data_IF_062734614424
#
_entry.id   IF_062734614424
#
_cell.length_a   1.000
_cell.length_b   1.000
_cell.length_c   1.000
_cell.angle_alpha   90.00
_cell.angle_beta   90.00
_cell.angle_gamma   90.00
#
_symmetry.space_group_name_H-M   'P 1'
#
loop_
_entity.id
_entity.type
_entity.pdbx_description
1 polymer ?
#
# COMPACT_ATOMS: atom_id res chain seq x y z
N UNK A 1 0.43 17.83 42.39
CA UNK A 1 1.56 18.43 43.59
C UNK A 1 1.28 17.45 44.75
N UNK A 2 2.70 16.45 45.28
CA UNK A 2 2.14 15.31 45.84
C UNK A 2 2.43 15.75 47.47
N UNK A 3 1.52 15.43 48.39
CA UNK A 3 1.27 16.22 49.91
C UNK A 3 1.61 14.94 50.60
N UNK A 4 2.54 14.99 51.58
CA UNK A 4 2.97 13.54 52.30
C UNK A 4 2.83 14.14 53.69
N UNK A 5 1.53 13.64 54.33
CA UNK A 5 1.24 13.83 55.70
C UNK A 5 0.99 12.74 56.28
N UNK A 6 2.23 12.50 57.61
CA UNK A 6 2.21 11.84 58.08
C UNK A 6 3.05 10.50 58.54
N UNK A 7 4.24 10.83 57.79
CA UNK A 7 5.13 9.61 57.71
C UNK A 7 6.23 10.31 58.93
N UNK A 8 6.59 9.35 59.42
CA UNK A 8 6.97 9.14 60.87
C UNK A 8 9.24 9.02 60.36
N UNK A 9 9.10 8.14 59.27
CA UNK A 9 10.92 7.56 58.45
C UNK A 9 10.52 8.20 57.42
N UNK A 10 12.20 8.60 57.05
CA UNK A 10 12.45 8.98 55.87
C UNK A 10 12.28 7.77 54.15
N UNK A 11 12.11 6.46 54.99
CA UNK A 11 11.71 5.68 54.22
C UNK A 11 10.43 5.77 53.96
N UNK A 12 9.79 6.25 54.40
CA UNK A 12 8.48 6.39 54.06
C UNK A 12 7.65 7.19 53.73
N UNK A 13 8.14 8.31 53.67
CA UNK A 13 8.33 9.86 53.07
C UNK A 13 8.66 9.44 51.40
N UNK A 14 10.22 8.47 51.70
CA UNK A 14 11.04 7.92 49.91
C UNK A 14 9.30 7.08 49.44
N UNK A 15 9.35 6.06 49.88
CA UNK A 15 8.29 5.61 49.40
C UNK A 15 7.03 5.61 48.94
N UNK A 16 6.35 6.45 49.70
CA UNK A 16 5.39 7.13 49.64
C UNK A 16 5.34 8.34 48.41
N UNK A 17 6.52 9.20 48.14
CA UNK A 17 7.20 9.61 46.95
C UNK A 17 6.45 9.04 45.71
N UNK A 18 7.92 7.87 45.67
CA UNK A 18 7.80 7.06 44.73
C UNK A 18 6.83 6.10 44.18
N UNK A 19 5.75 6.34 44.96
CA UNK A 19 4.34 5.01 44.84
C UNK A 19 3.61 6.28 44.20
N UNK A 20 3.84 7.54 44.63
CA UNK A 20 3.23 8.78 44.25
C UNK A 20 3.47 9.27 42.59
N UNK A 21 4.82 9.02 42.41
CA UNK A 21 5.38 9.44 41.15
C UNK A 21 5.83 8.53 40.40
N UNK A 22 5.53 7.04 40.71
CA UNK A 22 5.58 6.29 39.98
C UNK A 22 4.26 5.65 39.05
N UNK A 23 3.08 6.57 40.18
CA UNK A 23 1.91 5.80 39.45
C UNK A 23 1.69 7.11 38.33
N UNK A 24 1.78 8.44 38.45
CA UNK A 24 1.31 9.47 37.62
C UNK A 24 2.62 9.79 36.57
N UNK A 25 4.16 9.03 36.62
CA UNK A 25 4.54 8.91 35.89
C UNK A 25 4.25 7.56 34.68
N UNK A 26 3.65 6.36 34.89
CA UNK A 26 3.01 5.43 34.28
C UNK A 26 1.85 5.95 33.53
N UNK A 27 1.10 6.57 34.18
CA UNK A 27 0.31 7.31 33.80
C UNK A 27 -0.04 8.65 32.52
N UNK A 28 1.25 9.07 32.93
CA UNK A 28 1.66 10.32 32.27
C UNK A 28 2.75 9.39 30.45
N UNK A 29 2.99 8.01 30.98
CA UNK A 29 3.37 7.55 29.79
C UNK A 29 2.74 6.83 29.24
N UNK A 30 1.82 6.46 29.49
CA UNK A 30 0.46 5.59 28.28
C UNK A 30 -0.65 6.74 27.92
N UNK A 31 -0.72 7.94 28.57
CA UNK A 31 -1.72 9.08 27.92
C UNK A 31 -0.57 9.69 26.89
N UNK A 32 0.78 9.55 26.98
CA UNK A 32 1.55 10.31 25.79
C UNK A 32 1.24 9.33 24.35
N UNK A 33 1.58 7.99 24.76
CA UNK A 33 1.59 6.84 23.72
C UNK A 33 -0.33 7.26 23.28
N UNK A 34 -1.35 7.11 23.69
CA UNK A 34 -2.45 7.58 23.06
C UNK A 34 -2.21 8.25 22.38
N UNK A 35 -1.93 9.79 22.82
CA UNK A 35 -1.57 10.92 21.81
C UNK A 35 -0.87 10.95 20.66
N UNK A 36 -0.04 9.95 20.82
CA UNK A 36 1.15 9.36 19.34
C UNK A 36 0.48 8.84 18.51
N UNK A 37 -0.83 7.69 19.23
CA UNK A 37 -1.20 6.67 18.38
C UNK A 37 -2.61 7.88 17.64
N UNK A 38 -3.10 8.68 18.33
CA UNK A 38 -3.93 8.86 18.05
C UNK A 38 -3.84 10.61 16.78
N UNK A 39 -2.76 10.85 16.99
CA UNK A 39 -2.23 12.06 16.12
C UNK A 39 -1.86 11.63 14.53
N UNK A 40 -3.04 12.53 14.01
CA UNK A 40 -3.58 12.52 12.63
C UNK A 40 -3.25 13.83 11.95
N UNK A 41 -2.59 13.51 10.54
CA UNK A 41 -2.59 15.20 10.23
C UNK A 41 -3.99 15.82 10.01
N UNK A 42 -5.17 15.44 9.23
CA UNK A 42 -6.09 15.98 9.11
C UNK A 42 -5.79 16.94 8.25
N UNK A 43 -6.44 18.00 8.15
CA UNK A 43 -6.01 19.49 7.62
C UNK A 43 -5.05 19.98 8.03
N UNK A 44 -4.23 19.75 8.93
CA UNK A 44 -2.96 20.68 8.97
C UNK A 44 -1.79 20.41 7.61
N UNK A 45 -0.99 21.21 7.84
CA UNK A 45 0.18 21.24 6.86
C UNK A 45 1.36 20.21 7.19
N UNK A 46 1.75 19.82 6.73
CA UNK A 46 3.13 18.64 7.02
C UNK A 46 4.06 19.12 7.94
N UNK A 47 4.17 20.33 7.93
CA UNK A 47 5.32 20.88 8.66
C UNK A 47 4.68 20.77 10.12
N UNK A 48 3.08 21.38 10.50
CA UNK A 48 3.05 21.36 11.25
C UNK A 48 2.64 20.16 12.18
N UNK A 49 1.88 19.16 11.53
CA UNK A 49 1.48 17.67 11.92
C UNK A 49 2.95 17.10 12.20
N UNK A 50 4.32 17.12 11.34
CA UNK A 50 5.91 16.53 11.78
C UNK A 50 6.18 17.26 13.26
N UNK A 51 6.22 19.21 13.73
CA UNK A 51 6.27 19.37 14.99
C UNK A 51 5.06 19.26 15.85
N UNK A 52 4.18 18.94 15.65
CA UNK A 52 3.21 18.16 16.83
C UNK A 52 3.48 16.82 16.89
N UNK A 53 4.06 15.72 16.41
CA UNK A 53 4.59 14.50 16.38
C UNK A 53 5.84 14.67 16.88
N UNK A 54 6.53 15.62 16.54
CA UNK A 54 8.09 15.39 17.47
C UNK A 54 7.79 16.05 18.89
N UNK A 55 7.04 16.74 18.96
CA UNK A 55 6.86 17.36 20.74
C UNK A 55 5.77 16.23 21.18
N UNK A 56 5.93 15.42 20.75
CA UNK A 56 5.40 14.18 21.77
C UNK A 56 6.19 13.17 22.01
N UNK A 57 7.16 13.18 20.65
CA UNK A 57 8.12 12.11 21.02
C UNK A 57 9.09 13.02 21.82
N UNK A 58 9.19 13.96 21.73
CA UNK A 58 10.15 14.71 22.85
C UNK A 58 9.54 14.37 24.32
N UNK A 59 8.41 14.83 24.60
CA UNK A 59 8.02 14.37 25.50
C UNK A 59 8.02 13.52 26.43
N UNK A 60 8.34 12.28 25.66
CA UNK A 60 8.30 10.63 25.89
C UNK A 60 9.77 10.65 26.50
N UNK A 61 10.66 11.25 25.32
CA UNK A 61 12.21 10.68 25.61
C UNK A 61 12.74 11.39 26.92
N UNK A 62 11.94 12.91 27.47
CA UNK A 62 11.86 13.53 28.78
C UNK A 62 11.42 12.79 30.02
N UNK A 63 10.95 11.68 29.44
CA UNK A 63 10.14 10.53 30.58
C UNK A 63 11.44 9.52 30.89
N UNK A 64 12.55 9.55 30.42
CA UNK A 64 13.40 8.30 29.73
C UNK A 64 12.92 7.05 29.01
N UNK A 65 11.92 7.60 28.32
CA UNK A 65 11.21 6.35 27.53
C UNK A 65 11.12 7.28 26.28
N UNK A 66 12.85 6.99 25.37
CA UNK A 66 12.53 7.38 23.46
C UNK A 66 11.98 6.26 22.97
N UNK A 67 11.18 6.29 22.16
CA UNK A 67 10.62 5.55 20.97
C UNK A 67 11.93 5.67 20.22
N UNK A 68 12.15 4.10 19.21
CA UNK A 68 13.08 3.57 18.63
C UNK A 68 13.27 4.19 17.21
N UNK A 69 14.16 4.45 16.38
CA UNK A 69 14.14 5.69 15.52
C UNK A 69 13.57 4.60 14.33
N UNK A 70 13.47 3.38 13.95
CA UNK A 70 12.25 2.67 13.07
C UNK A 70 11.02 3.11 13.49
N UNK A 71 10.77 2.92 14.77
CA UNK A 71 9.21 3.24 15.00
C UNK A 71 8.58 4.43 15.22
N UNK A 72 9.57 5.28 15.52
CA UNK A 72 9.31 6.55 15.39
C UNK A 72 8.79 7.31 13.51
N UNK A 73 9.56 6.52 12.41
CA UNK A 73 9.21 6.87 11.07
C UNK A 73 7.94 6.28 11.02
N UNK A 74 7.67 4.66 11.36
CA UNK A 74 6.29 3.76 11.12
C UNK A 74 5.32 4.87 11.81
N UNK A 75 5.59 4.98 12.46
CA UNK A 75 3.89 6.16 13.64
C UNK A 75 3.63 7.57 12.99
N UNK A 76 5.14 8.04 12.12
CA UNK A 76 4.63 9.34 11.58
C UNK A 76 4.07 8.94 10.25
N UNK A 77 4.42 7.97 9.31
CA UNK A 77 3.95 7.76 8.30
C UNK A 77 2.41 6.84 7.87
N UNK A 78 1.81 6.31 8.82
CA UNK A 78 0.99 5.89 9.94
C UNK A 78 -0.39 7.17 9.63
N UNK A 79 0.14 8.31 10.44
CA UNK A 79 -1.04 9.64 11.02
C UNK A 79 -0.64 10.31 9.70
N UNK A 80 -0.50 10.27 8.44
CA UNK A 80 -0.51 11.61 7.23
C UNK A 80 -1.73 11.55 6.22
N UNK A 81 -1.79 10.03 6.75
CA UNK A 81 -3.62 9.90 6.55
C UNK A 81 -3.57 9.20 4.67
N UNK A 82 -4.95 9.19 4.51
CA UNK A 82 -5.05 8.69 3.32
C UNK A 82 -4.29 9.46 1.72
N UNK A 83 -4.34 10.90 1.87
CA UNK A 83 -3.86 11.57 1.29
C UNK A 83 -2.52 11.22 0.21
N UNK A 84 -1.87 10.39 1.38
CA UNK A 84 -0.37 10.28 1.44
C UNK A 84 -0.49 9.05 1.18
N UNK A 85 -1.41 8.06 0.77
CA UNK A 85 -1.39 6.55 1.26
C UNK A 85 0.16 5.43 0.42
N UNK A 86 0.16 6.13 -1.20
CA UNK A 86 0.90 6.17 -1.99
C UNK A 86 2.37 6.45 -1.43
N UNK A 87 2.63 7.07 -1.53
CA UNK A 87 4.01 8.02 -0.48
C UNK A 87 4.71 6.67 1.01
N UNK A 88 3.19 6.80 1.79
CA UNK A 88 3.57 6.09 2.95
C UNK A 88 4.12 4.25 2.12
N UNK A 89 2.99 4.11 1.17
CA UNK A 89 3.26 2.44 1.22
C UNK A 89 4.54 2.12 0.40
N UNK A 90 5.49 3.31 -0.77
CA UNK A 90 6.61 3.47 -0.88
C UNK A 90 8.01 3.38 -0.17
N UNK A 91 7.41 4.17 0.71
CA UNK A 91 8.17 4.34 2.17
C UNK A 91 8.59 3.63 2.83
N UNK A 92 7.62 2.60 3.03
CA UNK A 92 6.91 1.49 4.15
C UNK A 92 8.11 0.17 3.23
N UNK A 93 8.34 0.54 1.88
CA UNK A 93 8.51 -0.65 1.15
C UNK A 93 10.44 -0.40 1.31
N UNK A 94 11.13 0.65 1.86
CA UNK A 94 12.03 0.80 1.34
C UNK A 94 12.66 0.02 2.70
N UNK A 95 13.94 -0.65 2.74
CA UNK A 95 14.73 -1.48 3.53
C UNK A 95 16.31 -0.83 3.57
N UNK A 96 17.02 -0.08 4.47
CA UNK A 96 16.46 -0.07 5.75
C UNK A 96 15.20 1.35 5.88
N UNK A 97 14.31 1.16 6.71
CA UNK A 97 13.29 2.33 6.68
C UNK A 97 14.12 3.78 7.28
N UNK A 98 14.15 4.29 6.20
CA UNK A 98 14.04 6.00 6.44
C UNK A 98 14.42 6.59 7.92
N UNK A 99 15.24 7.52 8.61
CA UNK A 99 15.09 8.07 9.75
C UNK A 99 13.77 9.11 9.73
N UNK A 100 13.34 9.30 10.80
CA UNK A 100 12.29 10.65 10.86
C UNK A 100 12.24 11.75 10.08
N UNK A 101 13.34 12.53 10.08
CA UNK A 101 13.99 13.90 9.77
C UNK A 101 13.77 13.90 7.82
N UNK A 102 14.14 12.80 7.37
CA UNK A 102 14.46 13.01 6.17
C UNK A 102 13.28 12.04 5.73
N UNK A 103 12.18 11.27 6.34
CA UNK A 103 11.03 11.24 5.91
C UNK A 103 10.46 12.33 5.83
N UNK A 104 10.26 13.37 6.64
CA UNK A 104 9.92 14.96 6.97
C UNK A 104 9.95 15.66 6.02
N UNK A 105 10.99 15.95 5.30
CA UNK A 105 11.93 16.45 3.98
C UNK A 105 11.28 16.16 2.73
N UNK A 106 11.09 14.53 2.69
CA UNK A 106 10.89 14.14 1.88
C UNK A 106 9.25 14.32 1.68
N UNK A 107 8.20 14.30 2.93
CA UNK A 107 7.00 14.39 2.68
C UNK A 107 6.81 15.87 2.40
N UNK A 108 7.54 17.21 2.88
CA UNK A 108 7.21 18.06 2.60
C UNK A 108 7.37 18.36 0.95
N UNK A 109 8.46 16.94 0.35
CA UNK A 109 8.93 18.05 -1.04
C UNK A 109 7.33 17.23 -2.22
N UNK A 110 7.04 16.39 -1.62
CA UNK A 110 5.87 15.45 -2.01
C UNK A 110 4.68 16.63 -2.25
N UNK A 111 4.09 17.00 -0.81
CA UNK A 111 2.93 17.95 -1.05
C UNK A 111 3.48 19.05 -1.73
N UNK A 112 4.27 19.46 -1.96
CA UNK A 112 4.63 20.59 -2.79
C UNK A 112 4.51 20.58 -4.28
N UNK A 113 5.01 19.09 -4.78
CA UNK A 113 4.89 18.38 -5.72
C UNK A 113 3.18 18.20 -6.08
N UNK A 114 2.70 17.36 -5.22
CA UNK A 114 0.81 17.43 -5.29
C UNK A 114 0.27 18.70 -5.31
N UNK A 115 0.43 19.25 -4.61
CA UNK A 115 0.53 20.95 -4.57
C UNK A 115 0.18 21.97 -6.34
N UNK A 116 1.47 21.58 -7.17
CA UNK A 116 1.65 22.04 -8.34
C UNK A 116 1.11 21.01 -9.42
N UNK A 117 0.85 19.68 -9.10
CA UNK A 117 0.13 19.28 -10.27
C UNK A 117 -1.66 19.62 -9.79
N UNK A 118 -2.35 19.96 -8.80
CA UNK A 118 -3.53 19.93 -8.69
C UNK A 118 -3.70 21.78 -8.75
N UNK A 119 -3.16 22.57 -9.02
CA UNK A 119 -2.96 24.19 -9.54
C UNK A 119 -3.16 24.02 -11.09
N UNK A 120 -3.30 23.44 -11.67
CA UNK A 120 -3.86 23.41 -13.35
C UNK A 120 -5.96 22.94 -13.17
N UNK A 121 -6.35 23.92 -12.97
CA UNK A 121 -7.86 23.87 -13.65
C UNK A 121 -7.53 23.71 -15.12
N UNK A 122 -7.64 22.27 -15.82
CA UNK A 122 -8.10 22.64 -16.99
C UNK A 122 -9.79 22.08 -16.84
N UNK A 123 -10.43 22.91 -16.93
CA UNK A 123 -12.16 22.50 -17.45
C UNK A 123 -12.16 22.39 -18.91
N UNK A 124 -10.86 21.82 -19.59
CA UNK A 124 -10.79 21.40 -20.97
C UNK A 124 -11.53 19.74 -21.69
N UNK A 125 -12.34 18.91 -20.77
CA UNK A 125 -12.59 18.15 -20.79
C UNK A 125 -14.23 18.13 -21.19
N UNK A 126 -14.63 19.51 -21.00
CA UNK A 126 -15.89 19.61 -21.48
C UNK A 126 -15.89 20.61 -22.84
N UNK A 127 -15.37 21.25 -23.10
CA UNK A 127 -15.19 21.55 -24.59
C UNK A 127 -15.01 21.11 -25.30
N UNK A 128 -14.17 19.76 -25.81
CA UNK A 128 -13.96 19.04 -26.67
C UNK A 128 -15.64 17.95 -26.94
N UNK A 129 -16.05 17.75 -25.74
CA UNK A 129 -17.38 17.26 -25.64
C UNK A 129 -18.84 18.26 -26.45
N UNK A 130 -18.75 19.46 -26.72
CA UNK A 130 -19.60 20.66 -26.83
C UNK A 130 -19.43 20.61 -28.38
N UNK A 131 -18.30 20.55 -29.30
CA UNK A 131 -18.23 21.05 -30.59
C UNK A 131 -18.71 19.32 -32.01
N UNK A 132 -18.74 18.13 -31.50
CA UNK A 132 -19.60 17.22 -31.76
C UNK A 132 -20.83 16.93 -31.96
N UNK A 133 -22.01 18.47 -31.89
CA UNK A 133 -23.55 17.35 -32.07
C UNK A 133 -23.63 17.88 -33.41
N UNK A 134 -23.54 17.09 -34.32
CA UNK A 134 -24.48 17.02 -35.84
C UNK A 134 -25.74 16.09 -34.92
N UNK A 135 -26.67 17.21 -35.44
CA UNK A 135 -28.20 17.36 -35.36
C UNK A 135 -28.69 15.64 -35.98
N UNK A 136 -29.69 15.13 -35.58
CA UNK A 136 -30.11 13.72 -35.76
C UNK A 136 -31.02 13.51 -37.27
N UNK A 137 -29.87 12.76 -37.94
CA UNK A 137 -30.80 11.43 -38.86
C UNK A 137 -31.64 12.00 -40.57
N UNK A 138 -31.99 11.23 -41.06
CA UNK A 138 -31.99 9.74 -41.08
C UNK A 138 -30.69 9.47 -42.36
N UNK A 139 -30.64 7.68 -42.10
CA UNK A 139 -31.10 6.62 -43.21
C UNK A 139 -30.16 6.79 -44.78
N UNK A 140 -29.43 6.29 -45.31
CA UNK A 140 -29.30 4.97 -45.94
C UNK A 140 -28.08 4.13 -45.92
N UNK A 141 -27.99 2.49 -45.80
CA UNK A 141 -26.82 1.79 -46.14
C UNK A 141 -25.47 2.25 -46.10
N UNK A 142 -25.07 0.90 -44.79
CA UNK A 142 -23.93 -0.06 -44.63
C UNK A 142 -24.01 -1.30 -43.46
N UNK A 143 -25.22 -1.94 -44.08
CA UNK A 143 -25.30 -3.04 -42.68
C UNK A 143 -24.10 -4.09 -43.48
N UNK A 144 -23.01 -4.03 -43.61
CA UNK A 144 -22.04 -4.80 -44.06
C UNK A 144 -20.62 -5.33 -42.96
N UNK A 145 -20.31 -4.08 -41.91
CA UNK A 145 -18.51 -4.66 -41.63
C UNK A 145 -18.98 -4.98 -40.74
N UNK A 146 -20.05 -4.31 -39.68
CA UNK A 146 -20.62 -4.91 -37.98
C UNK A 146 -20.00 -6.22 -37.74
N UNK A 147 -21.13 -7.12 -38.74
CA UNK A 147 -20.98 -8.71 -38.70
C UNK A 147 -19.15 -9.36 -38.59
N UNK A 148 -18.30 -8.95 -39.35
CA UNK A 148 -16.85 -9.25 -39.88
C UNK A 148 -16.31 -9.11 -38.60
N UNK A 149 -16.64 -8.02 -38.06
CA UNK A 149 -15.33 -7.45 -37.03
C UNK A 149 -16.08 -8.28 -35.71
N UNK A 150 -17.68 -8.50 -35.43
CA UNK A 150 -17.88 -9.27 -34.21
C UNK A 150 -17.57 -10.39 -34.12
N UNK A 151 -17.64 -11.75 -35.65
CA UNK A 151 -17.29 -12.95 -35.59
C UNK A 151 -15.94 -13.01 -35.49
N UNK A 152 -14.97 -12.13 -36.47
CA UNK A 152 -13.51 -12.44 -36.19
C UNK A 152 -13.20 -12.63 -34.63
N UNK A 153 -13.54 -11.37 -33.74
CA UNK A 153 -13.11 -11.53 -32.37
C UNK A 153 -13.68 -12.97 -31.58
N UNK A 154 -14.51 -13.10 -31.94
CA UNK A 154 -16.03 -14.32 -31.28
C UNK A 154 -14.88 -15.68 -31.40
N UNK A 155 -14.74 -16.04 -33.03
CA UNK A 155 -13.84 -17.13 -33.26
C UNK A 155 -12.20 -17.25 -32.76
N UNK A 156 -12.10 -15.71 -31.92
CA UNK A 156 -10.35 -15.48 -31.51
C UNK A 156 -10.63 -16.35 -30.04
N UNK A 157 -11.31 -15.37 -28.97
CA UNK A 157 -11.84 -16.40 -27.81
C UNK A 157 -11.86 -17.66 -28.10
N UNK A 158 -12.80 -18.28 -29.11
CA UNK A 158 -13.29 -19.73 -28.47
C UNK A 158 -12.19 -20.48 -28.97
N UNK A 159 -10.93 -20.10 -29.97
CA UNK A 159 -9.84 -20.84 -30.28
C UNK A 159 -8.42 -20.34 -29.06
N UNK A 160 -8.79 -19.47 -28.52
CA UNK A 160 -8.02 -19.79 -27.03
C UNK A 160 -8.45 -20.28 -26.31
N UNK A 161 -9.84 -20.59 -25.85
CA UNK A 161 -10.47 -21.12 -25.07
C UNK A 161 -10.55 -22.71 -25.40
N UNK A 162 -10.38 -23.35 -26.36
CA UNK A 162 -10.63 -24.32 -27.10
C UNK A 162 -8.71 -24.96 -26.85
N UNK A 163 -7.78 -24.17 -27.10
CA UNK A 163 -6.61 -24.36 -26.41
C UNK A 163 -6.09 -24.85 -25.21
N UNK A 164 -6.53 -23.42 -24.20
CA UNK A 164 -6.60 -23.69 -22.90
C UNK A 164 -7.07 -24.98 -22.14
N UNK A 165 -8.23 -25.53 -23.27
CA UNK A 165 -9.13 -26.53 -22.48
C UNK A 165 -7.84 -28.01 -22.87
N UNK A 166 -7.89 -28.43 -24.34
CA UNK A 166 -6.95 -29.52 -24.66
C UNK A 166 -5.35 -29.30 -24.10
N UNK A 167 -5.17 -28.02 -23.55
CA UNK A 167 -3.30 -27.85 -22.80
C UNK A 167 -3.52 -28.83 -21.10
N UNK A 168 -4.60 -27.72 -20.71
CA UNK A 168 -5.26 -28.75 -19.38
C UNK A 168 -5.13 -29.98 -18.85
N UNK A 169 -5.88 -31.02 -20.28
CA UNK A 169 -6.14 -32.23 -20.14
C UNK A 169 -4.88 -33.00 -20.43
N UNK A 170 -4.24 -32.49 -21.42
CA UNK A 170 -2.58 -33.09 -21.83
C UNK A 170 -2.01 -33.19 -20.30
N UNK A 171 -1.66 -32.31 -19.45
CA UNK A 171 -1.31 -32.40 -18.26
C UNK A 171 -1.72 -33.16 -17.38
N UNK A 172 -3.11 -33.16 -17.30
CA UNK A 172 -3.48 -33.95 -15.88
C UNK A 172 -3.41 -35.35 -16.60
N UNK A 173 -3.78 -35.89 -17.96
CA UNK A 173 -3.22 -37.51 -18.33
C UNK A 173 -1.76 -37.63 -18.19
N UNK A 174 -1.02 -36.83 -18.14
CA UNK A 174 0.59 -37.01 -18.43
C UNK A 174 1.01 -37.04 -16.59
N UNK A 175 0.10 -36.39 -15.75
CA UNK A 175 0.52 -36.37 -14.76
C UNK A 175 -0.20 -37.71 -13.78
N UNK A 176 -1.11 -38.27 -14.03
CA UNK A 176 -2.12 -39.58 -14.27
C UNK A 176 -1.39 -40.86 -14.76
N UNK A 177 -0.81 -40.53 -15.70
CA UNK A 177 0.14 -41.78 -16.11
C UNK A 177 1.35 -41.69 -15.61
N UNK A 178 2.20 -40.60 -15.22
CA UNK A 178 3.41 -40.76 -14.12
C UNK A 178 2.94 -41.63 -12.92
N UNK A 179 1.95 -40.58 -11.81
CA UNK A 179 1.69 -41.27 -11.06
C UNK A 179 1.07 -42.74 -10.71
N UNK A 180 0.64 -43.42 -12.15
CA UNK A 180 0.18 -45.11 -12.31
C UNK A 180 1.64 -46.03 -12.36
N UNK A 181 2.82 -45.38 -13.48
CA UNK A 181 4.17 -46.15 -13.50
C UNK A 181 4.91 -46.05 -12.50
N UNK A 182 4.82 -45.32 -11.55
CA UNK A 182 5.96 -45.72 -10.48
C UNK A 182 7.11 -45.06 -10.62
N UNK A 183 6.88 -43.77 -11.49
CA UNK A 183 8.60 -43.49 -12.30
C UNK A 183 9.56 -43.05 -10.78
N UNK A 184 10.86 -42.60 -10.66
CA UNK A 184 11.68 -42.02 -9.62
C UNK A 184 11.73 -40.80 -9.84
N UNK A 185 11.91 -39.97 -8.84
CA UNK A 185 11.75 -38.55 -8.68
C UNK A 185 12.32 -37.64 -10.12
N UNK A 186 13.90 -38.12 -10.23
CA UNK A 186 14.39 -37.35 -11.48
C UNK A 186 13.86 -37.15 -12.70
N UNK A 187 13.13 -37.52 -12.94
CA UNK A 187 12.17 -37.73 -14.15
C UNK A 187 10.83 -36.56 -14.23
N UNK A 188 10.29 -36.73 -12.95
CA UNK A 188 9.06 -35.66 -12.70
C UNK A 188 9.92 -34.05 -12.52
N UNK A 189 11.03 -34.02 -12.17
CA UNK A 189 12.15 -32.58 -12.25
C UNK A 189 12.14 -31.98 -13.39
N UNK A 190 12.44 -32.86 -14.70
CA UNK A 190 12.17 -32.69 -16.03
C UNK A 190 11.09 -32.52 -16.75
N UNK A 191 10.58 -33.42 -16.36
CA UNK A 191 8.92 -32.99 -16.93
C UNK A 191 8.43 -31.68 -16.27
N UNK A 192 8.44 -30.93 -15.06
CA UNK A 192 7.98 -29.80 -14.54
C UNK A 192 9.02 -28.68 -15.09
N UNK A 193 10.36 -29.28 -15.81
CA UNK A 193 10.92 -27.91 -16.13
C UNK A 193 10.31 -27.78 -17.95
N UNK A 194 10.06 -28.81 -18.50
CA UNK A 194 9.41 -28.29 -19.98
C UNK A 194 8.34 -27.86 -19.43
N UNK A 195 7.02 -28.03 -18.75
CA UNK A 195 5.94 -27.34 -18.85
C UNK A 195 6.34 -26.42 -17.94
N UNK A 196 7.09 -25.57 -17.35
CA UNK A 196 7.38 -23.96 -17.01
C UNK A 196 7.91 -23.47 -18.13
N UNK A 197 8.90 -24.32 -18.53
CA UNK A 197 8.60 -23.41 -19.97
C UNK A 197 7.73 -23.00 -20.62
N UNK A 198 7.02 -24.08 -21.64
CA UNK A 198 5.72 -23.81 -22.10
C UNK A 198 4.99 -23.05 -21.33
N UNK A 199 4.46 -22.83 -20.14
CA UNK A 199 3.91 -21.80 -19.50
C UNK A 199 4.41 -20.29 -19.12
N UNK A 200 5.61 -20.01 -19.36
CA UNK A 200 6.25 -18.90 -19.44
C UNK A 200 6.28 -18.24 -20.62
N UNK A 201 6.48 -19.38 -21.48
CA UNK A 201 6.23 -18.75 -23.20
C UNK A 201 4.63 -18.34 -23.64
N UNK A 202 3.52 -19.11 -22.82
CA UNK A 202 2.24 -18.62 -22.98
C UNK A 202 2.43 -17.06 -21.81
N UNK A 203 3.02 -16.70 -21.12
CA UNK A 203 2.82 -15.89 -20.31
C UNK A 203 3.39 -14.37 -21.18
N UNK A 204 4.26 -14.43 -21.52
CA UNK A 204 5.07 -13.78 -22.85
C UNK A 204 4.22 -13.29 -23.62
N UNK A 205 3.68 -14.44 -24.92
CA UNK A 205 2.43 -14.24 -25.97
C UNK A 205 1.65 -13.33 -25.53
N UNK A 206 1.21 -13.71 -24.23
CA UNK A 206 -0.21 -12.74 -23.82
C UNK A 206 0.54 -11.51 -23.67
N UNK A 207 1.33 -11.60 -23.06
CA UNK A 207 1.77 -9.84 -22.83
C UNK A 207 2.04 -9.38 -24.19
N UNK A 208 2.67 -10.25 -24.89
CA UNK A 208 3.14 -9.05 -26.55
C UNK A 208 1.90 -8.73 -27.08
N UNK A 209 0.42 -9.28 -27.03
CA UNK A 209 -0.79 -9.37 -27.31
C UNK A 209 -1.60 -8.28 -26.91
N UNK A 210 -0.94 -8.11 -25.71
CA UNK A 210 -1.80 -6.71 -25.01
C UNK A 210 -1.48 -5.47 -25.18
N UNK A 211 -0.47 -5.28 -25.83
CA UNK A 211 0.06 -3.57 -26.51
C UNK A 211 -0.97 -3.18 -27.96
#
# INVERSE_FOLDING_TARGET
MAVIIGCTSSRDVWTSLTRAYSHASKARELGLKDDLLSVKRGDLSISKYGQHFKAICDKLASIIRSIDSTDKSHWFLRGLGPAFSTFTAVQLAQEPLSEFDTLLARAKSHQFFQRSSDISPRPLRLSFMLLLRPVLRPRLSHKESSRKIKAKVVVRRGAISAVKRTMMHGTVLDILTALSLGLPDPLLQLIWSKHYHKVALYRNLMFLIGT
#
